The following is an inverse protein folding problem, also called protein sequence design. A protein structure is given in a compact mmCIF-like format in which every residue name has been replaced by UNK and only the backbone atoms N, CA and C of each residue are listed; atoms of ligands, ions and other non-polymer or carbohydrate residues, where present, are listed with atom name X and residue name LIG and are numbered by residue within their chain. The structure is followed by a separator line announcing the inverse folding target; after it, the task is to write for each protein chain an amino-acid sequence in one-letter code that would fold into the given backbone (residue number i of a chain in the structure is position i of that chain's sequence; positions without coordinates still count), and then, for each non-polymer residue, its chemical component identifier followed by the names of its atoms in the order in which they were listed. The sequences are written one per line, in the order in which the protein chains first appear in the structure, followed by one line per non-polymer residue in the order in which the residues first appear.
data_IF_120687604478
#
_entry.id   IF_120687604478
#
_cell.length_a   1.000
_cell.length_b   1.000
_cell.length_c   1.000
_cell.angle_alpha   90.00
_cell.angle_beta   90.00
_cell.angle_gamma   90.00
#
_symmetry.space_group_name_H-M   'P 1'
#
loop_
_entity.id
_entity.type
_entity.pdbx_description
1 polymer ?
#
# COMPACT_ATOMS: atom_id res chain seq x y z
N UNK A 1 11.16 -4.22 15.87
CA UNK A 1 11.09 -4.77 14.28
C UNK A 1 9.59 -4.60 13.27
N UNK A 2 9.79 -4.15 12.13
CA UNK A 2 8.34 -3.87 11.08
C UNK A 2 8.85 -4.63 10.02
N UNK A 3 7.80 -5.59 10.11
CA UNK A 3 7.94 -6.23 8.41
C UNK A 3 6.89 -5.47 7.18
N UNK A 4 7.13 -5.75 6.23
CA UNK A 4 6.54 -4.87 4.90
C UNK A 4 6.15 -6.52 4.82
N UNK A 5 4.85 -6.71 3.70
CA UNK A 5 4.69 -7.69 3.31
C UNK A 5 4.03 -7.11 2.07
N UNK A 6 4.54 -7.76 0.73
CA UNK A 6 4.10 -6.69 -0.61
C UNK A 6 2.46 -7.77 -0.89
N UNK A 7 1.77 -7.88 -1.98
CA UNK A 7 1.00 -8.65 -2.49
C UNK A 7 0.90 -9.50 -2.45
N UNK A 8 -0.28 -10.28 -1.70
CA UNK A 8 -0.73 -11.00 -0.88
C UNK A 8 -1.47 -11.96 -1.83
N UNK A 9 -2.64 -11.80 -2.78
CA UNK A 9 -3.54 -11.65 -3.19
C UNK A 9 -4.11 -13.06 -2.38
N UNK A 10 -4.81 -13.53 -1.41
CA UNK A 10 -5.49 -14.06 -0.81
C UNK A 10 -4.36 -15.05 -0.01
N UNK A 11 -3.35 -14.94 -0.53
CA UNK A 11 -2.20 -16.08 0.02
C UNK A 11 -1.33 -15.57 1.48
N UNK A 12 -2.23 -16.16 2.40
CA UNK A 12 -1.83 -15.59 3.96
C UNK A 12 -0.78 -16.57 4.21
N UNK A 13 -0.68 -17.66 4.17
CA UNK A 13 0.21 -18.76 4.49
C UNK A 13 2.04 -18.71 4.82
N UNK A 14 2.39 -18.00 4.05
CA UNK A 14 3.70 -17.18 4.17
C UNK A 14 3.80 -16.33 5.50
N UNK A 15 2.66 -15.15 5.75
CA UNK A 15 2.72 -14.74 6.57
C UNK A 15 2.69 -15.38 8.00
N UNK A 16 1.71 -16.21 7.75
CA UNK A 16 1.47 -17.16 9.35
C UNK A 16 2.33 -17.44 9.88
N UNK A 17 3.25 -18.38 8.80
CA UNK A 17 4.92 -18.83 9.16
C UNK A 17 5.50 -17.99 9.26
N UNK A 18 6.21 -16.82 8.50
CA UNK A 18 7.45 -15.58 9.03
C UNK A 18 6.86 -15.65 10.43
N UNK A 19 5.67 -14.60 10.62
CA UNK A 19 5.07 -14.09 12.13
C UNK A 19 5.15 -14.78 12.95
N UNK A 20 4.80 -16.24 12.78
CA UNK A 20 5.32 -17.00 14.19
C UNK A 20 6.89 -17.73 14.53
N UNK A 21 7.92 -17.41 13.55
CA UNK A 21 8.73 -17.85 13.81
C UNK A 21 9.96 -16.74 13.78
N UNK A 22 9.51 -15.63 13.40
CA UNK A 22 10.43 -14.46 13.93
C UNK A 22 9.89 -13.11 14.84
N UNK A 23 8.68 -13.27 14.95
CA UNK A 23 7.83 -12.84 16.17
C UNK A 23 8.15 -10.85 15.95
N UNK A 24 8.22 -10.59 14.41
CA UNK A 24 8.03 -9.03 14.85
C UNK A 24 7.34 -8.03 15.19
N UNK A 25 7.79 -7.08 15.99
CA UNK A 25 6.54 -5.81 16.60
C UNK A 25 5.88 -5.69 15.92
N UNK A 26 5.97 -5.55 14.38
CA UNK A 26 4.81 -5.00 13.59
C UNK A 26 4.67 -5.94 12.49
N UNK A 27 3.40 -6.15 11.67
CA UNK A 27 4.00 -5.98 9.97
C UNK A 27 2.90 -5.19 9.55
N UNK A 28 3.39 -4.63 8.18
CA UNK A 28 2.58 -3.51 7.19
C UNK A 28 2.31 -4.63 5.92
N UNK A 29 0.98 -4.33 5.32
CA UNK A 29 0.86 -4.90 4.07
C UNK A 29 0.75 -3.77 3.21
N UNK A 30 1.10 -4.02 1.68
CA UNK A 30 1.45 -2.89 1.12
C UNK A 30 0.16 -2.80 0.11
N UNK A 31 -0.52 -3.81 0.13
CA UNK A 31 -1.94 -3.54 -0.85
C UNK A 31 -2.04 -4.64 -1.14
N UNK A 32 -2.76 -4.90 -1.95
CA UNK A 32 -3.66 -6.10 -2.97
C UNK A 32 -3.69 -7.21 -1.95
N UNK A 33 -4.43 -7.52 -0.67
CA UNK A 33 -4.43 -8.78 -0.03
C UNK A 33 -5.47 -9.30 -0.69
N UNK A 34 -6.60 -9.33 -0.85
CA UNK A 34 -7.76 -9.67 -1.45
C UNK A 34 -8.15 -10.89 -0.33
N UNK A 35 -8.26 -11.12 0.79
CA UNK A 35 -8.96 -11.76 1.63
C UNK A 35 -9.70 -12.24 1.26
N UNK A 36 -10.11 -13.85 1.67
CA UNK A 36 -10.90 -14.65 1.59
C UNK A 36 -11.96 -14.91 2.05
N UNK A 37 -11.69 -13.91 4.13
CA UNK A 37 -12.19 -14.14 5.28
C UNK A 37 -12.26 -12.67 5.85
N UNK A 38 -12.99 -11.88 6.65
CA UNK A 38 -12.57 -10.69 7.35
C UNK A 38 -10.84 -10.67 7.20
N UNK A 39 -10.66 -9.97 7.56
CA UNK A 39 -8.75 -9.91 7.88
C UNK A 39 -8.34 -10.54 9.13
N UNK A 40 -9.47 -10.11 9.86
CA UNK A 40 -8.36 -10.45 11.29
C UNK A 40 -8.85 -12.19 11.37
N UNK A 41 -9.71 -12.35 10.59
CA UNK A 41 -10.15 -13.87 10.75
C UNK A 41 -9.38 -14.77 10.08
N UNK A 42 -8.51 -13.96 8.53
CA UNK A 42 -7.29 -14.89 7.78
C UNK A 42 -5.93 -14.82 8.71
N UNK A 43 -5.67 -13.82 9.83
CA UNK A 43 -4.77 -13.43 10.76
C UNK A 43 -4.58 -13.74 12.22
N UNK A 44 -6.00 -14.43 12.38
CA UNK A 44 -6.65 -15.57 13.73
C UNK A 44 -4.66 -15.82 15.15
N UNK A 45 -4.41 -16.59 14.03
CA UNK A 45 -3.03 -16.97 14.66
C UNK A 45 -2.06 -16.55 15.02
N UNK A 46 -1.84 -15.05 14.87
CA UNK A 46 -0.72 -14.43 14.82
C UNK A 46 -1.03 -12.77 15.31
N UNK A 47 -2.46 -12.73 15.93
CA UNK A 47 -2.59 -11.54 16.28
C UNK A 47 -2.35 -10.88 17.43
N UNK A 48 -2.16 -12.24 18.14
CA UNK A 48 -1.64 -11.93 19.76
C UNK A 48 0.45 -11.57 19.85
N UNK A 49 0.82 -12.10 18.08
CA UNK A 49 2.13 -11.95 18.37
C UNK A 49 2.35 -10.44 17.53
N UNK A 50 1.84 -9.99 16.85
CA UNK A 50 2.54 -9.01 15.87
C UNK A 50 1.17 -7.98 16.20
N UNK A 51 1.41 -6.24 15.77
CA UNK A 51 0.42 -5.46 15.48
C UNK A 51 0.67 -5.38 14.13
N UNK A 52 -0.68 -5.74 13.54
CA UNK A 52 -1.02 -5.82 12.42
C UNK A 52 -1.63 -4.68 11.42
N UNK A 53 -1.24 -4.00 10.49
CA UNK A 53 -1.02 -2.53 9.87
C UNK A 53 -1.38 -3.08 8.69
N UNK A 54 -1.70 -2.15 7.65
CA UNK A 54 -2.21 -2.30 5.72
C UNK A 54 -2.38 -0.91 5.28
N UNK A 55 -1.52 -0.90 3.91
CA UNK A 55 -2.30 -0.30 2.95
C UNK A 55 -3.44 -0.75 2.12
N UNK A 56 -4.53 -0.26 1.44
CA UNK A 56 -5.01 -0.99 0.49
C UNK A 56 -4.30 -1.41 -0.82
N UNK A 57 -4.32 -1.98 -1.81
CA UNK A 57 -4.11 -1.70 -2.94
C UNK A 57 -5.37 -1.68 -4.14
N UNK A 58 -5.49 -1.85 -5.26
CA UNK A 58 -6.72 -1.62 -6.47
C UNK A 58 -7.25 -2.93 -6.53
N UNK A 59 -7.03 -3.82 -6.40
CA UNK A 59 -8.10 -5.25 -6.44
C UNK A 59 -8.35 -5.52 -4.69
N UNK A 60 -8.27 -4.62 -3.56
CA UNK A 60 -8.89 -4.79 -2.66
C UNK A 60 -10.50 -4.46 -3.18
N UNK A 61 -11.03 -3.73 -4.06
CA UNK A 61 -11.84 -3.15 -4.40
C UNK A 61 -12.43 -3.73 -5.36
N UNK A 62 -12.19 -4.92 -6.37
CA UNK A 62 -12.77 -5.56 -7.10
C UNK A 62 -14.03 -5.87 -7.13
N UNK A 63 -14.30 -6.84 -5.58
CA UNK A 63 -15.45 -6.78 -5.29
C UNK A 63 -16.10 -6.33 -4.01
N UNK A 64 -17.33 -7.01 -3.83
CA UNK A 64 -18.19 -6.74 -2.42
C UNK A 64 -17.70 -7.17 -1.86
N UNK A 65 -17.05 -8.66 -2.01
CA UNK A 65 -16.08 -9.17 -0.60
C UNK A 65 -14.73 -8.99 -0.47
N UNK A 66 -14.01 -8.68 -1.40
CA UNK A 66 -13.04 -7.84 -1.28
C UNK A 66 -12.80 -6.60 -0.51
N UNK A 67 -13.91 -5.58 -0.64
CA UNK A 67 -13.72 -4.53 0.11
C UNK A 67 -14.28 -5.28 1.19
N UNK A 68 -15.51 -5.49 2.10
CA UNK A 68 -15.92 -6.07 2.83
C UNK A 68 -15.12 -6.62 3.98
N UNK A 69 -14.32 -7.81 3.14
CA UNK A 69 -13.53 -8.16 4.38
C UNK A 69 -12.17 -7.73 4.96
N UNK A 70 -11.78 -6.77 3.81
CA UNK A 70 -10.57 -5.86 4.39
C UNK A 70 -11.54 -4.64 5.29
N UNK A 71 -12.36 -3.80 4.48
CA UNK A 71 -12.74 -2.34 5.34
C UNK A 71 -13.90 -3.10 6.38
N UNK A 72 -14.35 -4.11 5.99
CA UNK A 72 -15.36 -4.22 6.96
C UNK A 72 -14.81 -5.01 8.31
N UNK A 73 -13.72 -5.36 8.31
CA UNK A 73 -13.01 -6.39 9.45
C UNK A 73 -12.96 -5.42 10.42
N UNK A 74 -12.75 -6.35 11.72
CA UNK A 74 -12.22 -5.41 13.07
C UNK A 74 -10.82 -5.06 12.71
N UNK A 75 -9.98 -5.50 11.54
CA UNK A 75 -8.87 -4.23 11.58
C UNK A 75 -8.59 -3.39 10.76
N UNK A 76 -10.54 -2.53 9.97
CA UNK A 76 -10.16 -2.01 9.25
C UNK A 76 -9.74 -0.36 9.54
N UNK A 77 -9.72 -0.30 11.02
CA UNK A 77 -9.18 0.79 11.69
C UNK A 77 -7.72 1.41 11.63
N UNK A 78 -6.74 -0.53 11.35
CA UNK A 78 -5.47 -0.20 10.76
C UNK A 78 -5.42 0.18 9.72
N UNK A 79 -5.66 0.92 8.91
CA UNK A 79 -6.00 1.08 7.45
C UNK A 79 -4.86 2.58 7.75
N UNK A 80 -3.84 2.62 6.71
CA UNK A 80 -2.87 3.70 7.01
C UNK A 80 -2.75 4.81 6.26
N UNK A 81 -3.81 4.40 4.91
CA UNK A 81 -4.18 5.81 4.14
C UNK A 81 -4.50 6.87 4.52
N UNK A 82 -3.65 7.78 3.97
CA UNK A 82 -4.07 9.04 4.11
C UNK A 82 -3.68 9.62 5.05
N UNK A 83 -2.57 8.96 6.39
CA UNK A 83 -2.65 9.07 7.65
C UNK A 83 -1.10 8.50 8.17
N UNK A 84 -0.25 9.31 8.85
CA UNK A 84 0.51 9.01 9.46
C UNK A 84 0.48 8.48 11.18
N UNK A 85 0.44 6.96 11.32
CA UNK A 85 0.87 6.12 12.47
C UNK A 85 2.17 5.98 13.54
N UNK A 86 2.33 5.82 14.72
CA UNK A 86 3.44 5.21 15.09
C UNK A 86 3.25 4.02 15.72
N UNK A 87 4.27 3.22 15.30
CA UNK A 87 4.64 1.60 14.96
C UNK A 87 6.26 1.36 15.42
N UNK A 88 5.55 0.56 16.27
CA UNK A 88 7.39 0.12 17.10
C UNK A 88 8.18 1.24 17.01
N UNK A 89 7.87 2.87 16.98
CA UNK A 89 8.82 4.18 17.47
C UNK A 89 8.97 4.62 16.22
N UNK A 90 8.46 4.15 15.45
CA UNK A 90 8.29 4.69 14.00
C UNK A 90 7.16 5.39 13.41
N UNK A 91 7.31 6.82 12.89
CA UNK A 91 6.30 7.38 12.31
C UNK A 91 5.87 6.65 11.09
N UNK A 92 4.90 5.94 10.51
CA UNK A 92 5.01 5.37 9.27
C UNK A 92 4.14 6.16 8.93
N UNK A 93 3.85 6.73 7.63
CA UNK A 93 3.00 7.28 6.59
C UNK A 93 2.22 6.22 5.59
N UNK A 94 1.06 5.72 5.18
CA UNK A 94 0.54 5.22 4.44
C UNK A 94 -0.22 6.15 3.34
N UNK A 95 -0.34 6.01 1.88
CA UNK A 95 -0.96 5.92 0.90
C UNK A 95 -1.26 4.56 0.27
N UNK A 96 -1.90 4.29 0.44
CA UNK A 96 -2.70 3.44 -0.40
C UNK A 96 -3.49 3.31 -1.48
N UNK A 97 -4.06 2.88 -3.09
CA UNK A 97 -4.39 2.63 -3.87
C UNK A 97 -3.50 2.82 -4.96
N UNK A 98 -4.45 3.44 -6.36
CA UNK A 98 -3.69 3.72 -7.22
C UNK A 98 -4.16 5.14 -7.62
N UNK A 99 -2.76 5.96 -8.38
CA UNK A 99 -3.56 6.49 -9.75
C UNK A 99 -4.97 6.97 -10.32
N UNK A 100 -5.29 7.18 -10.66
CA UNK A 100 -6.71 7.22 -11.90
C UNK A 100 -6.89 7.58 -12.82
N UNK A 101 -6.56 8.03 -13.79
CA UNK A 101 -7.54 9.58 -14.52
C UNK A 101 -8.48 9.64 -14.61
N UNK A 102 -9.60 9.01 -14.43
CA UNK A 102 -10.68 9.46 -14.03
C UNK A 102 -10.96 10.25 -12.59
N UNK A 103 -9.74 10.18 -12.28
CA UNK A 103 -9.84 10.88 -10.70
C UNK A 103 -8.36 12.07 -11.15
N UNK A 104 -7.32 11.47 -10.75
CA UNK A 104 -6.23 12.17 -10.91
C UNK A 104 -4.88 11.12 -11.67
N UNK A 105 -3.75 11.85 -12.24
CA UNK A 105 -2.57 10.98 -13.26
C UNK A 105 -1.88 11.79 -12.75
N UNK A 106 -0.89 12.04 -11.70
CA UNK A 106 0.19 13.10 -11.58
C UNK A 106 1.60 12.77 -13.08
N UNK A 107 1.90 13.94 -13.67
CA UNK A 107 1.79 15.24 -13.53
C UNK A 107 0.70 15.93 -13.82
N UNK A 108 -0.34 15.41 -14.39
CA UNK A 108 -1.81 15.94 -14.94
C UNK A 108 -2.37 16.36 -14.08
N UNK A 109 -3.46 17.66 -13.54
CA UNK A 109 -4.13 17.82 -13.15
C UNK A 109 -5.28 17.04 -12.75
N UNK A 110 -5.89 17.37 -11.33
CA UNK A 110 -6.73 16.01 -10.99
C UNK A 110 -7.98 16.77 -11.11
N UNK A 111 -9.02 15.82 -11.84
CA UNK A 111 -10.37 15.71 -12.06
C UNK A 111 -11.83 16.24 -11.16
N UNK A 112 -11.45 15.47 -10.14
CA UNK A 112 -11.97 15.39 -8.80
C UNK A 112 -11.10 15.51 -7.21
N UNK A 113 -10.84 16.34 -6.33
CA UNK A 113 -10.12 16.86 -5.23
C UNK A 113 -10.43 15.58 -4.73
N UNK A 114 -11.69 15.74 -3.76
CA UNK A 114 -11.86 14.43 -3.05
C UNK A 114 -12.92 12.99 -3.42
N UNK A 115 -13.03 12.17 -2.99
CA UNK A 115 -14.51 11.38 -2.64
C UNK A 115 -15.77 11.63 -2.97
N UNK A 116 -15.88 12.92 -1.51
CA UNK A 116 -17.18 13.65 -1.84
C UNK A 116 -17.67 14.61 -2.79
N UNK A 117 -16.90 14.98 -3.32
CA UNK A 117 -16.79 15.75 -4.91
C UNK A 117 -17.17 15.19 -5.92
N UNK A 118 -16.65 13.95 -6.27
CA UNK A 118 -17.17 13.00 -7.40
C UNK A 118 -18.36 12.12 -6.65
N UNK A 119 -18.46 11.62 -5.32
CA UNK A 119 -19.86 11.32 -5.33
C UNK A 119 -20.90 12.45 -5.24
N UNK A 120 -20.76 13.55 -4.99
CA UNK A 120 -21.46 14.91 -5.58
C UNK A 120 -22.17 14.77 -6.77
N UNK A 121 -20.73 14.74 -7.82
CA UNK A 121 -21.12 14.57 -9.05
C UNK A 121 -21.34 13.75 -10.05
N UNK A 122 -21.30 12.40 -9.47
CA UNK A 122 -21.55 11.35 -10.30
C UNK A 122 -23.27 10.71 -10.24
N UNK A 123 -23.83 10.65 -11.53
CA UNK A 123 -25.07 10.25 -11.14
C UNK A 123 -25.50 9.00 -10.36
N UNK A 124 -26.75 8.63 -9.82
CA UNK A 124 -27.38 7.38 -8.90
C UNK A 124 -26.77 6.51 -8.92
N UNK A 125 -26.76 6.07 -10.73
CA UNK A 125 -26.52 4.37 -10.92
C UNK A 125 -24.61 4.64 -11.28
N UNK A 126 -24.25 5.15 -10.84
CA UNK A 126 -22.70 5.30 -10.76
C UNK A 126 -22.36 5.25 -9.27
N UNK A 127 -23.08 4.97 -8.50
CA UNK A 127 -22.59 5.25 -6.67
C UNK A 127 -22.81 3.43 -6.65
N UNK A 128 -22.15 3.16 -5.57
CA UNK A 128 -21.94 2.04 -4.83
C UNK A 128 -22.29 2.17 -3.23
N UNK A 129 -23.24 1.21 -2.94
CA UNK A 129 -23.84 1.64 -1.37
C UNK A 129 -24.28 3.06 -1.14
N UNK A 130 -24.86 3.91 -1.86
CA UNK A 130 -25.26 5.22 -1.58
C UNK A 130 -23.84 6.19 -1.84
N UNK A 131 -22.65 5.81 -1.87
CA UNK A 131 -21.82 6.32 -1.89
C UNK A 131 -20.88 6.35 -3.34
N UNK A 132 -19.87 6.77 -2.67
CA UNK A 132 -18.16 6.57 -4.14
C UNK A 132 -18.66 5.41 -4.73
N UNK A 133 -18.55 5.23 -5.85
CA UNK A 133 -18.66 4.10 -7.04
C UNK A 133 -17.21 2.96 -6.08
N UNK A 134 -17.92 1.97 -6.03
CA UNK A 134 -16.63 0.38 -5.81
C UNK A 134 -15.08 0.77 -6.18
N UNK A 135 -14.90 1.05 -7.38
CA UNK A 135 -14.03 1.11 -7.94
C UNK A 135 -12.80 2.25 -8.31
N UNK A 136 -13.08 3.36 -7.23
CA UNK A 136 -12.82 4.32 -6.79
C UNK A 136 -12.64 4.66 -6.04
N UNK A 137 -13.07 3.32 -4.51
CA UNK A 137 -12.64 3.75 -3.28
C UNK A 137 -11.00 3.24 -3.01
N UNK A 138 -10.47 2.40 -4.03
CA UNK A 138 -8.96 2.39 -4.42
C UNK A 138 -8.31 3.33 -4.86
N UNK A 139 -8.97 4.83 -5.32
CA UNK A 139 -8.18 5.78 -6.17
C UNK A 139 -7.71 6.87 -5.29
N UNK A 140 -6.44 6.87 -5.37
CA UNK A 140 -5.73 8.46 -4.52
C UNK A 140 -6.60 9.80 -5.31
N UNK A 141 -7.03 9.95 -3.82
CA UNK A 141 -7.81 11.33 -4.16
C UNK A 141 -6.60 12.47 -3.88
N UNK A 142 -6.35 13.64 -4.38
CA UNK A 142 -5.56 14.93 -3.94
C UNK A 142 -5.84 15.37 -2.37
N UNK A 143 -6.95 15.50 -1.99
CA UNK A 143 -6.93 16.10 -0.64
C UNK A 143 -6.56 14.99 0.29
N UNK A 144 -6.59 13.53 -0.15
CA UNK A 144 -5.92 12.28 0.74
C UNK A 144 -4.32 12.21 0.91
N UNK A 145 -3.41 13.02 -0.68
CA UNK A 145 -2.36 12.77 -0.69
C UNK A 145 -1.68 14.29 0.21
N UNK A 146 -2.28 15.22 -0.48
CA UNK A 146 -2.05 16.76 0.17
C UNK A 146 -2.42 16.86 1.44
N UNK A 147 -3.11 16.19 2.43
CA UNK A 147 -3.10 16.28 3.61
C UNK A 147 -1.27 15.03 4.18
N UNK A 148 -1.21 14.57 3.80
CA UNK A 148 0.30 13.55 4.14
C UNK A 148 1.37 14.94 3.79
N UNK A 149 1.38 15.34 2.69
CA UNK A 149 2.49 16.17 2.66
C UNK A 149 2.68 17.35 3.52
N UNK A 150 2.00 17.36 4.78
CA UNK A 150 1.98 18.53 5.61
C UNK A 150 2.66 17.84 6.85
N UNK A 151 2.78 16.91 6.72
CA UNK A 151 2.90 16.16 7.79
C UNK A 151 4.40 15.60 8.00
N UNK A 152 4.90 14.66 8.85
CA UNK A 152 6.08 13.84 8.67
C UNK A 152 6.25 12.94 8.95
N UNK A 153 7.23 11.82 8.31
CA UNK A 153 7.52 10.29 8.88
C UNK A 153 8.78 10.41 8.86
N UNK A 154 9.09 8.97 9.25
CA UNK A 154 10.58 7.94 9.03
C UNK A 154 10.25 7.43 8.11
N UNK A 155 9.03 6.96 7.60
CA UNK A 155 9.09 5.56 6.64
C UNK A 155 7.58 5.78 5.92
N UNK A 156 7.88 5.90 4.31
CA UNK A 156 6.58 6.41 3.43
C UNK A 156 6.63 4.39 3.41
N UNK A 157 4.99 4.03 3.20
CA UNK A 157 4.35 2.87 2.83
C UNK A 157 3.50 3.35 1.50
N UNK A 158 3.59 2.76 0.36
CA UNK A 158 2.75 3.14 -0.46
C UNK A 158 1.95 1.96 -1.58
N UNK A 159 1.03 1.80 -2.04
CA UNK A 159 0.77 1.05 -2.93
C UNK A 159 1.55 1.11 -4.92
N UNK A 160 1.38 2.26 -4.99
CA UNK A 160 1.98 2.91 -6.00
C UNK A 160 3.46 3.02 -5.73
N UNK A 161 4.47 2.85 -6.94
CA UNK A 161 5.95 2.86 -7.26
C UNK A 161 6.67 4.67 -7.27
N UNK A 162 7.40 4.57 -6.79
CA UNK A 162 8.67 6.08 -6.92
C UNK A 162 8.78 5.79 -8.40
N UNK A 163 9.37 6.71 -9.06
CA UNK A 163 9.67 7.17 -10.22
C UNK A 163 10.96 6.70 -10.82
N UNK A 164 11.59 5.37 -9.36
CA UNK A 164 12.42 5.09 -10.27
C UNK A 164 12.39 3.61 -10.77
N UNK A 165 10.91 3.32 -10.37
CA UNK A 165 10.36 1.83 -10.95
C UNK A 165 9.64 2.59 -12.64
N UNK A 166 9.68 1.78 -13.67
CA UNK A 166 9.15 1.88 -15.21
C UNK A 166 7.88 2.63 -15.13
N UNK A 167 7.03 2.39 -14.19
CA UNK A 167 5.55 2.70 -14.01
C UNK A 167 5.26 3.44 -12.73
N UNK A 168 6.38 3.70 -12.65
CA UNK A 168 6.29 4.48 -10.86
C UNK A 168 6.00 5.86 -11.40
N UNK A 169 5.81 7.39 -10.05
CA UNK A 169 4.81 8.15 -10.14
C UNK A 169 6.17 9.43 -9.58
N UNK A 170 6.46 11.12 -9.93
CA UNK A 170 7.34 11.42 -9.46
C UNK A 170 6.57 12.02 -8.05
N UNK A 171 5.04 11.92 -8.27
CA UNK A 171 4.12 12.33 -7.06
C UNK A 171 4.87 11.55 -5.68
N UNK A 172 5.19 10.11 -6.22
CA UNK A 172 5.91 9.15 -4.61
C UNK A 172 6.76 9.76 -4.16
N UNK A 173 8.12 10.54 -5.11
CA UNK A 173 9.05 10.67 -5.01
C UNK A 173 9.14 12.12 -3.81
N UNK A 174 8.08 13.06 -4.70
CA UNK A 174 7.57 14.37 -3.73
C UNK A 174 7.05 14.05 -2.30
N UNK A 175 5.88 13.41 -1.95
CA UNK A 175 5.67 12.98 -0.90
C UNK A 175 6.48 12.61 0.05
N UNK A 176 7.45 11.67 -0.68
CA UNK A 176 8.50 10.80 0.46
C UNK A 176 9.67 11.94 0.81
N UNK A 177 9.65 12.96 -0.19
CA UNK A 177 10.75 13.98 0.24
C UNK A 177 10.29 15.23 1.11
N UNK A 178 8.27 15.33 0.92
CA UNK A 178 7.84 16.14 1.65
C UNK A 178 8.11 15.80 3.40
N UNK A 179 7.10 14.39 3.52
CA UNK A 179 7.31 13.77 4.37
C UNK A 179 9.06 13.87 5.00
N UNK A 180 9.76 14.07 4.37
CA UNK A 180 11.51 13.58 5.08
C UNK A 180 11.62 12.49 5.48
N UNK A 181 10.97 11.36 5.09
CA UNK A 181 11.08 9.84 5.01
C UNK A 181 12.64 9.68 4.45
N UNK A 182 12.99 8.59 5.33
CA UNK A 182 14.15 8.00 4.64
C UNK A 182 13.94 7.09 4.03
N UNK A 183 13.30 6.13 4.16
CA UNK A 183 12.98 4.92 3.61
C UNK A 183 11.31 4.30 2.73
N UNK A 184 11.05 4.33 2.25
CA UNK A 184 10.04 3.86 1.56
C UNK A 184 9.67 2.67 0.71
N UNK A 185 8.46 1.87 0.95
CA UNK A 185 8.33 0.50 0.60
C UNK A 185 7.00 0.60 -0.40
N UNK A 186 7.03 -0.12 -1.05
CA UNK A 186 5.55 -0.56 -1.93
C UNK A 186 5.40 -1.91 -2.83
N UNK A 187 4.07 -1.54 -3.09
CA UNK A 187 4.03 -3.16 -3.59
C UNK A 187 3.37 -3.07 -5.18
N UNK A 188 2.13 -3.45 -5.50
CA UNK A 188 1.79 -3.02 -6.93
C UNK A 188 1.98 -4.01 -8.15
N UNK A 189 3.77 -3.78 -8.33
CA UNK A 189 4.17 -3.97 -9.76
C UNK A 189 4.48 -5.84 -9.51
N UNK A 190 4.59 -6.34 -8.47
CA UNK A 190 4.93 -7.85 -8.15
C UNK A 190 6.46 -8.45 -8.19
N UNK A 191 7.07 -7.17 -8.66
CA UNK A 191 8.58 -7.34 -8.19
C UNK A 191 9.16 -6.45 -7.32
N UNK A 192 10.60 -7.07 -6.86
CA UNK A 192 11.49 -6.26 -6.49
C UNK A 192 12.62 -5.52 -7.24
N UNK A 193 12.86 -4.97 -7.90
CA UNK A 193 13.80 -3.90 -8.37
C UNK A 193 14.63 -2.94 -7.67
N UNK A 194 15.93 -3.32 -8.02
CA UNK A 194 17.02 -2.59 -7.67
C UNK A 194 16.99 -1.05 -7.62
N UNK A 195 16.63 -0.28 -6.62
CA UNK A 195 16.38 0.74 -6.68
C UNK A 195 18.05 1.88 -5.79
N UNK A 196 18.68 0.83 -5.80
CA UNK A 196 20.32 1.83 -5.14
C UNK A 196 21.04 2.84 -5.96
N UNK A 197 21.04 2.41 -6.91
CA UNK A 197 21.28 4.16 -7.87
C UNK A 197 20.87 5.22 -7.65
N UNK A 198 19.22 5.30 -7.37
CA UNK A 198 18.60 6.20 -7.07
C UNK A 198 18.42 7.00 -6.19
N UNK A 199 19.07 6.50 -5.21
CA UNK A 199 18.97 6.68 -3.69
C UNK A 199 19.30 8.08 -3.24
N UNK A 200 20.31 8.47 -4.32
CA UNK A 200 20.81 10.07 -4.32
C UNK A 200 19.69 11.37 -4.91
N UNK A 201 19.33 10.65 -6.33
CA UNK A 201 18.17 11.35 -7.31
C UNK A 201 17.02 11.32 -6.43
N UNK A 202 16.57 10.62 -5.89
CA UNK A 202 15.00 10.20 -4.68
C UNK A 202 15.42 10.74 -3.63
N UNK A 203 16.50 10.99 -2.93
CA UNK A 203 16.88 11.89 -1.48
C UNK A 203 16.59 10.32 -0.61
N UNK A 204 16.21 9.20 -0.82
CA UNK A 204 15.47 8.16 0.28
C UNK A 204 15.97 6.83 -0.54
N UNK A 205 15.98 5.86 0.38
CA UNK A 205 15.94 4.23 -0.50
C UNK A 205 14.91 3.80 -0.97
N UNK A 206 14.39 3.71 -1.84
CA UNK A 206 12.76 3.01 -1.89
C UNK A 206 13.42 1.31 -2.42
N UNK A 207 12.62 0.66 -2.10
CA UNK A 207 12.16 -1.04 -1.61
C UNK A 207 10.80 -1.59 -2.72
N UNK A 208 10.76 -1.97 -3.48
CA UNK A 208 9.96 -2.80 -4.17
C UNK A 208 9.43 -4.29 -3.48
N UNK A 209 8.56 -4.29 -3.00
CA UNK A 209 8.37 -6.03 -2.25
C UNK A 209 7.77 -6.51 -3.23
N UNK A 210 8.42 -7.74 -3.92
CA UNK A 210 7.22 -8.47 -5.00
C UNK A 210 6.04 -8.88 -4.44
N UNK A 211 5.34 -10.00 -5.30
CA UNK A 211 3.95 -10.27 -5.02
C UNK A 211 4.69 -11.76 -4.02
N UNK A 212 3.60 -11.79 -2.77
CA UNK A 212 4.28 -12.68 -1.65
C UNK A 212 5.52 -12.45 -0.94
N UNK A 213 6.36 -11.26 -1.37
CA UNK A 213 7.50 -10.94 -0.79
C UNK A 213 7.39 -10.47 0.70
N UNK A 214 8.48 -10.63 1.16
CA UNK A 214 9.07 -9.70 2.62
C UNK A 214 9.96 -9.07 3.07
N UNK A 215 10.34 -7.58 3.08
CA UNK A 215 11.13 -6.74 3.53
C UNK A 215 11.26 -6.33 4.89
N UNK A 216 12.14 -6.43 5.67
CA UNK A 216 12.43 -5.53 7.00
C UNK A 216 12.86 -4.21 6.67
N UNK A 217 12.20 -3.73 7.68
CA UNK A 217 12.70 -1.78 7.70
C UNK A 217 14.27 -1.39 7.72
N UNK A 218 14.80 -2.53 7.66
CA UNK A 218 16.26 -1.73 6.99
C UNK A 218 16.35 -2.28 5.47
N UNK A 219 15.64 -2.50 4.67
CA UNK A 219 15.46 -3.11 3.49
C UNK A 219 15.82 -4.47 3.13
N UNK A 220 16.30 -4.97 3.97
CA UNK A 220 16.61 -6.63 3.74
C UNK A 220 15.61 -7.54 3.62
N UNK A 221 15.77 -8.45 2.49
CA UNK A 221 14.69 -9.28 1.89
C UNK A 221 14.60 -10.29 3.10
N UNK A 222 13.62 -10.73 3.24
CA UNK A 222 13.04 -11.77 4.52
C UNK A 222 12.68 -12.99 3.72
N UNK A 223 12.38 -12.95 2.53
CA UNK A 223 11.21 -13.56 1.71
C UNK A 223 11.11 -13.07 0.42
N UNK A 224 11.84 -13.38 -0.68
CA UNK A 224 11.90 -12.75 -2.24
C UNK A 224 10.40 -12.99 -2.51
N UNK A 225 10.16 -12.08 -3.74
CA UNK A 225 8.86 -12.12 -4.33
C UNK A 225 8.63 -13.44 -5.00
N UNK A 226 7.46 -13.70 -5.52
CA UNK A 226 7.62 -15.34 -5.67
C UNK A 226 8.25 -15.22 -7.65
N UNK A 227 8.04 -14.14 -8.34
CA UNK A 227 8.46 -13.41 -9.56
C UNK A 227 9.66 -13.04 -9.86
N UNK A 228 10.20 -12.94 -8.41
CA UNK A 228 11.76 -12.07 -8.29
C UNK A 228 12.18 -13.10 -8.83
N UNK A 229 12.43 -14.31 -9.42
CA UNK A 229 13.48 -14.96 -10.06
C UNK A 229 13.04 -15.09 -11.24
N UNK A 230 11.88 -14.98 -11.88
CA UNK A 230 11.59 -15.46 -13.42
C UNK A 230 12.16 -14.19 -14.28
N UNK A 231 12.34 -14.59 -15.36
CA UNK A 231 13.14 -13.83 -16.88
C UNK A 231 12.11 -12.54 -16.66
N UNK A 232 12.66 -11.49 -16.72
CA UNK A 232 11.75 -10.26 -17.03
C UNK A 232 10.81 -10.41 -18.89
N UNK A 233 9.33 -10.74 -18.15
CA UNK A 233 8.93 -10.66 -19.86
C UNK A 233 7.73 -11.35 -20.20
N UNK A 234 7.56 -12.37 -18.42
CA UNK A 234 6.10 -12.95 -18.73
C UNK A 234 4.95 -12.78 -18.47
N UNK A 235 5.06 -10.98 -17.93
CA UNK A 235 3.34 -10.95 -17.54
C UNK A 235 3.27 -8.72 -18.39
N UNK A 236 2.83 -9.10 -19.59
CA UNK A 236 2.33 -8.21 -19.92
C UNK A 236 0.72 -8.23 -20.51
#
# INVERSE_FOLDING_TARGET
MIYFFGDTHGHFQHVLEIVSRDRPAAIVFLGDLQAQRPLEAELEFILDMTEVWFIHGNHDTDSDADYDHLFGSALAHRNLHGRVALIDGMRVAGLGGVFRGQVWTPPVGWLYESPEELTARCGAGNRWREGLSRKHRSSIFPAEYFRLVSQRADILVTHEAPSSHPHGFEAIDELARSLGVTKAFHGHHHDSLDYSRDRIRLGFEAFGVGFCGVSCMNGSCIQPGKFDNEPVGRFR
#
